data_IF_745962566200
#
_entry.id   IF_745962566200
#
_cell.length_a   1.000
_cell.length_b   1.000
_cell.length_c   1.000
_cell.angle_alpha   90.00
_cell.angle_beta   90.00
_cell.angle_gamma   90.00
#
_symmetry.space_group_name_H-M   'P 1'
#
loop_
_entity.id
_entity.type
_entity.pdbx_description
1 polymer ?
#
# COMPACT_ATOMS: atom_id res chain seq x y z
N UNK A 1 -18.80 -6.34 30.04
CA UNK A 1 -17.79 -5.37 29.39
C UNK A 1 -17.78 -4.51 30.55
N UNK A 2 -16.59 -3.52 30.57
CA UNK A 2 -16.05 -2.81 31.92
C UNK A 2 -16.87 -1.38 31.44
N UNK A 3 -17.56 -0.89 32.99
CA UNK A 3 -18.85 0.31 32.84
C UNK A 3 -17.93 1.68 33.22
N UNK A 4 -16.85 1.25 33.43
CA UNK A 4 -15.82 2.59 33.46
C UNK A 4 -14.65 1.95 33.25
N UNK A 5 -13.65 3.23 33.56
CA UNK A 5 -12.06 3.47 33.67
C UNK A 5 -11.91 2.98 34.91
N UNK A 6 -10.67 2.08 34.71
CA UNK A 6 -9.95 1.47 35.68
C UNK A 6 -8.48 1.81 35.78
N UNK A 7 -7.71 1.45 34.76
CA UNK A 7 -6.98 1.65 34.29
C UNK A 7 -6.42 2.22 33.05
N UNK A 8 -6.43 3.66 32.33
CA UNK A 8 -6.65 4.00 31.47
C UNK A 8 -5.16 3.41 30.11
N UNK A 9 -4.15 3.86 31.14
CA UNK A 9 -2.50 3.31 30.43
C UNK A 9 -2.32 1.84 30.57
N UNK A 10 -3.06 1.14 30.61
CA UNK A 10 -3.27 -0.27 30.52
C UNK A 10 -4.37 -1.05 29.46
N UNK A 11 -5.22 -0.23 28.85
CA UNK A 11 -6.18 -0.48 28.00
C UNK A 11 -7.71 -0.85 28.92
N UNK A 12 -7.82 -0.72 30.74
CA UNK A 12 -8.86 -0.96 30.89
C UNK A 12 -9.79 -0.04 31.06
N UNK A 13 -10.33 0.41 30.06
CA UNK A 13 -11.47 1.72 30.02
C UNK A 13 -12.53 1.31 29.55
N UNK A 14 -13.67 2.11 29.76
CA UNK A 14 -15.10 1.64 29.41
C UNK A 14 -15.29 0.99 28.24
N UNK A 15 -16.33 0.33 28.05
CA UNK A 15 -16.71 -0.69 26.83
C UNK A 15 -15.43 -1.76 26.43
N UNK A 16 -14.68 -2.03 27.20
CA UNK A 16 -13.79 -3.26 26.68
C UNK A 16 -14.53 -4.37 26.93
N UNK A 17 -14.31 -5.15 26.17
CA UNK A 17 -15.29 -6.78 26.10
C UNK A 17 -14.21 -7.84 26.74
N UNK A 18 -15.23 -8.81 27.40
CA UNK A 18 -13.72 -9.99 27.46
C UNK A 18 -15.21 -11.27 28.83
N UNK A 19 -14.72 -12.07 28.56
CA UNK A 19 -16.04 -13.33 28.83
C UNK A 19 -14.94 -13.60 30.42
N UNK A 20 -16.08 -13.30 31.41
CA UNK A 20 -16.00 -13.71 33.09
C UNK A 20 -15.47 -15.30 32.79
N UNK A 21 -14.12 -15.64 33.72
CA UNK A 21 -13.69 -17.07 33.79
C UNK A 21 -13.73 -17.76 35.08
N UNK A 22 -13.57 -16.92 36.10
CA UNK A 22 -13.54 -17.36 37.66
C UNK A 22 -14.06 -16.13 38.65
N UNK A 23 -14.84 -16.47 39.44
CA UNK A 23 -15.23 -15.67 40.88
C UNK A 23 -14.67 -15.92 41.93
N UNK A 24 -14.17 -15.46 42.44
CA UNK A 24 -13.44 -15.53 43.79
C UNK A 24 -13.92 -15.33 44.89
N UNK A 25 -14.11 -16.67 45.85
CA UNK A 25 -14.59 -16.69 47.19
C UNK A 25 -16.12 -16.34 47.08
N UNK A 26 -16.52 -16.58 46.17
CA UNK A 26 -18.15 -16.61 45.98
C UNK A 26 -18.77 -17.38 47.12
N UNK A 27 -19.66 -16.65 47.87
CA UNK A 27 -20.61 -17.14 48.35
C UNK A 27 -21.93 -16.70 48.61
N UNK A 28 -23.24 -17.11 48.57
CA UNK A 28 -24.63 -16.67 48.50
C UNK A 28 -24.70 -15.09 48.82
N UNK A 29 -24.42 -14.95 50.54
CA UNK A 29 -24.75 -14.34 51.21
C UNK A 29 -23.22 -12.89 51.25
N UNK A 30 -21.83 -13.22 50.63
CA UNK A 30 -21.44 -11.86 50.66
C UNK A 30 -20.53 -11.74 49.01
N UNK A 31 -20.13 -10.50 49.03
CA UNK A 31 -19.87 -9.77 47.33
C UNK A 31 -18.55 -10.58 47.21
N UNK A 32 -18.12 -11.35 46.35
CA UNK A 32 -16.86 -11.72 45.95
C UNK A 32 -16.07 -10.69 46.05
N UNK A 33 -14.77 -11.22 46.10
CA UNK A 33 -13.22 -10.98 46.24
C UNK A 33 -12.53 -10.13 45.35
N UNK A 34 -12.97 -10.86 44.05
CA UNK A 34 -12.30 -10.32 42.61
C UNK A 34 -13.32 -11.36 41.45
N UNK A 35 -13.55 -10.62 40.90
CA UNK A 35 -14.08 -11.66 39.23
C UNK A 35 -12.64 -11.67 37.98
N UNK A 36 -12.13 -12.31 38.13
CA UNK A 36 -11.41 -12.93 37.15
C UNK A 36 -11.94 -13.04 35.06
N UNK A 37 -11.31 -11.65 34.62
CA UNK A 37 -11.81 -11.75 33.16
C UNK A 37 -10.79 -11.69 32.13
N UNK A 38 -11.15 -12.90 31.20
CA UNK A 38 -10.40 -12.74 29.61
C UNK A 38 -10.43 -11.95 28.70
N UNK A 39 -9.91 -10.51 28.78
CA UNK A 39 -10.37 -9.44 27.83
C UNK A 39 -9.96 -10.32 26.41
N UNK A 40 -11.12 -9.67 25.51
CA UNK A 40 -11.12 -10.13 24.24
C UNK A 40 -9.94 -9.27 23.51
N UNK A 41 -8.70 -8.21 23.79
CA UNK A 41 -7.90 -8.17 23.36
C UNK A 41 -6.45 -8.00 24.53
N UNK A 42 -5.74 -8.71 23.83
CA UNK A 42 -4.68 -9.15 24.54
C UNK A 42 -3.79 -8.32 25.29
N UNK A 43 -3.54 -7.51 24.92
CA UNK A 43 -2.75 -5.80 25.03
C UNK A 43 -3.52 -5.35 26.39
N UNK A 44 -4.89 -5.90 26.75
CA UNK A 44 -5.52 -5.21 28.01
C UNK A 44 -5.14 -5.42 29.38
N UNK A 45 -4.92 -4.85 30.08
CA UNK A 45 -4.49 -5.14 31.41
C UNK A 45 -3.57 -6.09 31.66
N UNK A 46 -2.38 -5.68 30.85
CA UNK A 46 -0.57 -6.73 30.72
C UNK A 46 -0.09 -6.20 32.09
N UNK A 47 -0.30 -5.08 32.40
CA UNK A 47 0.47 -4.75 33.64
C UNK A 47 0.00 -4.79 35.24
N UNK A 48 -1.36 -5.47 34.99
CA UNK A 48 -2.96 -5.23 36.15
C UNK A 48 -2.25 -6.19 37.05
N UNK A 49 -1.71 -5.17 38.65
CA UNK A 49 -1.66 -5.74 39.49
C UNK A 49 -2.21 -7.07 40.01
N UNK A 50 -3.43 -7.54 39.59
CA UNK A 50 -3.89 -9.08 40.12
C UNK A 50 -4.30 -9.32 38.75
N UNK A 51 -3.52 -10.39 37.81
CA UNK A 51 -3.60 -11.28 37.53
C UNK A 51 -3.71 -12.68 37.65
N UNK A 52 -4.01 -14.11 36.94
CA UNK A 52 -3.82 -15.20 37.38
C UNK A 52 -4.18 -15.99 35.78
N UNK A 53 -3.45 -16.88 35.75
CA UNK A 53 -3.63 -18.04 34.56
C UNK A 53 -4.73 -18.68 34.40
N UNK A 54 -5.81 -18.77 34.00
CA UNK A 54 -7.14 -19.86 34.54
C UNK A 54 -7.19 -20.83 32.85
N UNK A 55 -7.19 -21.82 32.92
CA UNK A 55 -7.50 -23.00 32.03
C UNK A 55 -6.64 -22.26 30.56
N UNK A 56 -5.45 -21.93 30.95
CA UNK A 56 -4.43 -21.53 30.06
C UNK A 56 -4.61 -19.97 29.37
N UNK A 57 -5.54 -19.44 29.76
CA UNK A 57 -5.95 -17.92 29.30
C UNK A 57 -5.55 -16.88 30.43
N UNK A 58 -4.66 -15.34 30.01
CA UNK A 58 -4.56 -14.87 31.19
C UNK A 58 -5.15 -13.45 31.61
N UNK A 59 -6.15 -14.21 32.94
CA UNK A 59 -6.87 -13.47 33.55
C UNK A 59 -6.86 -12.38 34.28
N UNK A 60 -7.34 -10.81 34.09
CA UNK A 60 -6.98 -9.62 35.25
C UNK A 60 -8.28 -9.99 36.14
N UNK A 61 -7.77 -9.66 37.05
CA UNK A 61 -8.83 -9.82 38.33
C UNK A 61 -9.50 -8.24 38.54
N UNK A 62 -10.78 -7.62 38.61
CA UNK A 62 -11.22 -6.69 39.14
C UNK A 62 -11.74 -7.10 40.39
N UNK A 63 -11.88 -6.08 41.34
CA UNK A 63 -12.60 -5.71 42.63
C UNK A 63 -13.18 -4.84 42.41
N UNK A 64 -13.88 -5.09 43.52
CA UNK A 64 -15.64 -4.39 43.59
C UNK A 64 -14.97 -2.39 44.30
N UNK A 65 -15.48 -1.54 43.29
CA UNK A 65 -15.13 -0.23 43.64
C UNK A 65 -16.82 -0.16 44.15
N UNK A 66 -16.58 1.21 45.43
CA UNK A 66 -16.72 2.29 46.64
C UNK A 66 -17.14 3.61 45.94
N UNK A 67 -18.20 4.05 45.43
CA UNK A 67 -18.65 4.84 44.97
C UNK A 67 -20.14 5.63 45.83
N UNK A 68 -19.42 7.29 46.31
CA UNK A 68 -20.58 7.89 47.25
C UNK A 68 -21.49 7.97 45.83
N UNK A 69 -23.14 8.10 46.69
CA UNK A 69 -24.44 8.54 45.59
C UNK A 69 -24.43 9.57 45.92
N UNK A 70 -24.43 10.68 45.03
CA UNK A 70 -24.52 12.00 45.37
C UNK A 70 -26.42 12.29 45.89
N UNK A 71 -26.19 13.04 46.89
CA UNK A 71 -27.58 13.43 47.18
C UNK A 71 -28.19 12.57 48.56
N UNK A 72 -27.11 11.47 48.58
CA UNK A 72 -27.69 10.33 49.77
C UNK A 72 -26.28 10.09 50.88
N UNK A 73 -26.51 9.59 51.84
CA UNK A 73 -25.69 9.32 53.00
C UNK A 73 -25.17 7.69 52.70
N UNK A 74 -25.64 6.96 51.29
CA UNK A 74 -25.15 5.86 50.88
C UNK A 74 -24.08 5.71 50.42
N UNK A 75 -22.98 4.46 50.35
CA UNK A 75 -22.25 4.24 49.75
C UNK A 75 -22.42 3.02 48.64
N UNK A 76 -22.47 3.17 46.89
CA UNK A 76 -22.60 1.78 46.58
C UNK A 76 -21.16 1.19 45.99
N UNK A 77 -21.42 -0.12 46.34
CA UNK A 77 -20.28 -1.12 46.32
C UNK A 77 -20.58 -2.24 45.42
N UNK A 78 -19.92 -2.05 43.97
CA UNK A 78 -19.95 -2.85 42.88
C UNK A 78 -18.92 -3.33 42.24
N UNK A 79 -19.03 -4.02 41.23
CA UNK A 79 -17.91 -4.50 40.23
C UNK A 79 -18.19 -3.24 39.33
N UNK A 80 -16.83 -3.12 38.41
CA UNK A 80 -16.73 -2.15 37.21
C UNK A 80 -17.88 -3.00 35.99
N UNK A 81 -18.32 -4.11 36.54
CA UNK A 81 -18.50 -4.60 35.48
C UNK A 81 -19.58 -5.13 34.91
N UNK A 82 -20.38 -5.03 33.74
CA UNK A 82 -21.95 -5.41 33.01
C UNK A 82 -21.37 -6.77 31.83
N UNK A 83 -22.77 -7.75 32.56
CA UNK A 83 -23.11 -8.56 31.32
C UNK A 83 -23.44 -7.62 30.02
N UNK A 84 -23.07 -7.96 28.86
CA UNK A 84 -23.40 -7.23 27.71
C UNK A 84 -23.48 -8.42 26.48
N UNK A 85 -24.78 -8.86 26.47
CA UNK A 85 -24.51 -9.72 25.50
C UNK A 85 -24.80 -9.28 23.97
N UNK A 86 -25.30 -8.01 24.02
CA UNK A 86 -25.90 -7.11 22.85
C UNK A 86 -25.44 -5.54 23.48
N UNK A 87 -24.81 -4.48 22.54
CA UNK A 87 -24.42 -3.38 22.60
C UNK A 87 -25.25 -2.49 22.21
N UNK A 88 -25.00 -1.49 22.73
CA UNK A 88 -25.87 0.28 21.61
C UNK A 88 -25.01 0.28 20.56
N UNK A 89 -25.27 0.75 19.39
CA UNK A 89 -23.87 1.89 18.41
C UNK A 89 -23.16 2.34 19.28
N UNK A 90 -24.00 3.38 19.80
CA UNK A 90 -22.68 4.41 20.61
C UNK A 90 -21.92 3.96 20.99
N UNK A 91 -22.30 2.52 22.13
CA UNK A 91 -21.23 2.15 23.04
C UNK A 91 -19.75 1.25 22.03
N UNK A 92 -20.18 1.33 21.13
CA UNK A 92 -19.27 0.89 20.56
C UNK A 92 -18.57 1.03 19.74
N UNK A 93 -18.58 3.19 19.33
CA UNK A 93 -18.58 3.78 18.39
C UNK A 93 -16.62 3.74 17.82
N UNK A 94 -16.00 3.44 18.73
CA UNK A 94 -14.48 2.89 19.12
C UNK A 94 -14.19 1.64 18.86
N UNK A 95 -14.99 0.74 18.66
CA UNK A 95 -14.35 -0.83 19.10
C UNK A 95 -14.56 -1.23 17.18
N UNK A 96 -13.26 -1.89 16.85
CA UNK A 96 -13.33 -2.85 15.49
C UNK A 96 -13.47 -4.42 16.22
N UNK A 97 -14.54 -5.33 15.34
CA UNK A 97 -14.75 -6.36 15.54
C UNK A 97 -15.00 -7.02 13.92
N UNK A 98 -14.37 -8.44 14.05
CA UNK A 98 -14.15 -9.30 12.52
C UNK A 98 -15.88 -9.49 12.67
N UNK A 99 -16.59 -10.12 13.41
CA UNK A 99 -17.78 -10.26 13.20
C UNK A 99 -19.09 -9.70 13.70
N UNK A 100 -19.81 -9.08 13.28
CA UNK A 100 -21.17 -8.65 14.33
C UNK A 100 -22.88 -8.78 14.01
N UNK A 101 -23.67 -8.68 14.51
CA UNK A 101 -24.58 -8.99 13.64
C UNK A 101 -24.91 -7.38 14.62
N UNK A 102 -25.79 -6.34 13.35
CA UNK A 102 -26.22 -5.21 13.64
C UNK A 102 -28.00 -5.46 13.25
N UNK A 103 -28.34 -4.99 14.56
CA UNK A 103 -29.67 -4.23 14.26
C UNK A 103 -30.62 -2.56 14.04
N UNK A 104 -30.47 -2.97 12.48
CA UNK A 104 -31.04 -1.52 12.48
C UNK A 104 -32.20 -1.17 13.01
N UNK A 105 -33.15 -1.34 12.71
CA UNK A 105 -34.62 -1.02 13.35
C UNK A 105 -34.72 -0.43 14.74
N UNK A 106 -33.47 -0.23 14.96
CA UNK A 106 -33.57 1.08 16.75
C UNK A 106 -32.36 1.94 16.40
N UNK A 107 -32.51 2.14 15.01
CA UNK A 107 -31.45 3.19 14.85
C UNK A 107 -32.44 4.62 14.42
N UNK A 108 -32.01 5.52 15.48
CA UNK A 108 -33.18 7.16 15.50
C UNK A 108 -32.54 7.97 15.25
N UNK A 109 -31.30 8.08 14.94
CA UNK A 109 -30.16 8.99 14.12
C UNK A 109 -29.46 9.11 13.30
N UNK A 110 -29.14 10.30 12.42
CA UNK A 110 -28.56 9.46 10.93
C UNK A 110 -27.51 9.39 11.77
N UNK A 111 -26.77 8.25 11.11
CA UNK A 111 -25.11 8.28 10.89
C UNK A 111 -24.57 7.19 11.76
N UNK A 112 -26.26 6.67 12.64
CA UNK A 112 -25.75 5.17 13.21
C UNK A 112 -25.58 3.91 12.90
N UNK A 113 -26.33 3.96 10.91
CA UNK A 113 -26.26 2.92 10.74
C UNK A 113 -24.80 2.95 10.01
N UNK A 114 -24.24 4.25 9.80
CA UNK A 114 -22.81 4.16 9.15
C UNK A 114 -21.73 3.79 10.26
N UNK A 115 -22.07 3.99 11.77
CA UNK A 115 -21.27 4.14 12.82
C UNK A 115 -21.40 2.51 12.81
N UNK A 116 -22.39 2.01 13.30
CA UNK A 116 -22.53 0.43 13.06
C UNK A 116 -21.43 -0.72 12.39
N UNK A 117 -21.61 -0.22 10.68
CA UNK A 117 -21.56 -1.00 9.73
C UNK A 117 -20.29 -0.84 9.44
N UNK A 118 -19.25 0.55 9.94
CA UNK A 118 -18.28 0.69 10.05
C UNK A 118 -17.30 0.13 10.80
N UNK A 119 -17.90 -0.40 11.94
CA UNK A 119 -17.27 -1.72 12.97
C UNK A 119 -16.54 -2.99 12.48
N UNK A 120 -17.14 -3.36 11.89
CA UNK A 120 -16.48 -4.71 10.82
C UNK A 120 -15.40 -4.22 10.10
N UNK A 121 -14.50 -5.60 9.96
CA UNK A 121 -13.77 -5.19 9.13
C UNK A 121 -13.44 -5.85 7.19
N UNK A 122 -14.97 -6.44 7.51
CA UNK A 122 -14.91 -7.40 6.37
C UNK A 122 -16.59 -7.57 5.96
N UNK A 123 -16.81 -7.27 4.85
CA UNK A 123 -18.19 -7.66 4.43
C UNK A 123 -19.03 -8.71 4.65
N UNK A 124 -18.08 -10.17 4.56
CA UNK A 124 -18.49 -11.32 5.19
C UNK A 124 -18.85 -11.61 6.63
N UNK A 125 -18.06 -10.23 7.52
CA UNK A 125 -18.41 -10.33 9.02
C UNK A 125 -19.62 -9.74 9.40
N UNK A 126 -20.44 -9.14 8.34
CA UNK A 126 -21.57 -8.26 8.94
C UNK A 126 -22.47 -8.82 8.41
N UNK A 127 -23.41 -9.04 9.63
CA UNK A 127 -24.98 -9.69 9.77
C UNK A 127 -25.76 -8.69 9.74
N UNK A 128 -26.62 -8.37 8.94
CA UNK A 128 -27.55 -7.35 9.18
C UNK A 128 -29.33 -7.59 9.43
N UNK A 129 -29.78 -7.22 10.61
CA UNK A 129 -31.26 -7.51 11.02
C UNK A 129 -31.67 -6.37 10.60
N UNK A 130 -32.60 -6.33 9.96
CA UNK A 130 -33.74 -5.04 9.43
C UNK A 130 -34.75 -5.91 8.79
N UNK A 131 -36.15 -5.55 9.51
CA UNK A 131 -37.40 -6.08 9.26
C UNK A 131 -38.17 -4.70 8.20
N UNK A 132 -37.61 -3.78 8.04
CA UNK A 132 -38.38 -2.98 6.99
C UNK A 132 -37.77 -2.28 6.07
N UNK A 133 -37.57 -2.46 4.76
CA UNK A 133 -36.92 -1.31 4.09
C UNK A 133 -37.21 0.08 3.73
N UNK A 134 -38.22 0.42 3.86
CA UNK A 134 -39.12 2.00 4.01
C UNK A 134 -38.31 2.84 5.32
N UNK A 135 -38.13 1.55 6.21
CA UNK A 135 -37.80 3.23 7.65
C UNK A 135 -35.88 2.88 7.43
N UNK A 136 -35.61 2.22 6.57
CA UNK A 136 -34.41 1.98 6.64
C UNK A 136 -33.78 3.01 5.02
N UNK A 137 -34.10 3.63 4.17
CA UNK A 137 -34.37 3.89 3.16
C UNK A 137 -34.15 5.53 3.63
N UNK A 138 -35.04 5.94 4.43
CA UNK A 138 -35.37 7.29 5.49
C UNK A 138 -33.88 7.38 6.53
N UNK A 139 -33.58 6.63 6.59
CA UNK A 139 -32.50 6.47 7.65
C UNK A 139 -30.64 6.18 7.14
N UNK A 140 -30.60 5.53 5.85
CA UNK A 140 -29.71 6.00 5.16
C UNK A 140 -29.47 6.41 3.88
N UNK A 141 -29.00 7.69 4.03
CA UNK A 141 -29.25 8.98 2.57
C UNK A 141 -28.20 9.51 2.30
N UNK A 142 -27.92 9.55 1.21
CA UNK A 142 -26.79 10.57 1.36
C UNK A 142 -27.38 11.69 0.80
N UNK A 143 -26.88 13.05 1.59
CA UNK A 143 -27.37 14.17 1.64
C UNK A 143 -27.31 14.88 -0.40
N UNK A 144 -28.55 14.97 -0.61
CA UNK A 144 -28.41 15.66 -2.06
C UNK A 144 -27.27 16.38 -2.80
N UNK A 145 -27.27 17.29 -1.44
CA UNK A 145 -26.20 18.63 -1.87
C UNK A 145 -24.62 18.26 -1.63
N UNK A 146 -24.64 17.19 -0.85
CA UNK A 146 -23.51 16.72 -0.78
C UNK A 146 -22.90 15.54 -2.50
N UNK A 147 -23.80 15.01 -2.61
CA UNK A 147 -23.78 14.24 -4.14
C UNK A 147 -23.65 15.00 -5.17
N UNK A 148 -24.58 16.42 -5.01
CA UNK A 148 -24.39 17.77 -6.26
C UNK A 148 -23.11 17.74 -5.70
N UNK A 149 -22.20 18.21 -4.79
CA UNK A 149 -21.30 19.04 -4.07
C UNK A 149 -20.18 18.10 -4.83
N UNK A 150 -20.11 16.63 -4.82
CA UNK A 150 -19.04 15.40 -4.89
C UNK A 150 -19.21 15.60 -7.00
N UNK A 151 -20.23 15.48 -7.46
CA UNK A 151 -20.38 15.55 -8.58
C UNK A 151 -19.53 16.83 -9.25
N UNK A 152 -20.08 18.12 -8.71
CA UNK A 152 -19.60 19.64 -9.23
C UNK A 152 -18.14 19.66 -8.78
N UNK A 153 -17.28 19.36 -7.73
CA UNK A 153 -16.43 19.40 -7.51
C UNK A 153 -15.13 18.90 -8.97
N UNK A 154 -14.19 19.98 -9.06
CA UNK A 154 -12.97 19.77 -10.11
C UNK A 154 -12.30 18.58 -9.66
N UNK A 155 -12.27 18.26 -10.97
CA UNK A 155 -11.50 16.80 -10.79
C UNK A 155 -10.06 17.27 -10.05
N UNK A 156 -9.54 16.50 -9.53
CA UNK A 156 -8.27 16.86 -9.10
C UNK A 156 -7.25 16.79 -10.32
N UNK A 157 -7.44 15.92 -10.96
CA UNK A 157 -6.74 15.80 -12.09
C UNK A 157 -7.19 16.52 -13.29
N UNK A 158 -7.19 17.44 -13.89
CA UNK A 158 -7.91 17.87 -15.25
C UNK A 158 -8.11 16.74 -16.27
N UNK A 159 -9.26 16.61 -17.31
CA UNK A 159 -9.27 16.03 -18.37
C UNK A 159 -8.55 16.60 -19.74
N UNK A 160 -7.68 15.96 -19.31
CA UNK A 160 -6.85 16.62 -20.83
C UNK A 160 -7.18 16.08 -21.76
N UNK A 161 -8.26 17.16 -23.02
CA UNK A 161 -8.62 16.82 -23.88
C UNK A 161 -6.84 16.52 -24.84
N UNK A 162 -6.72 15.60 -25.08
CA UNK A 162 -6.10 14.71 -26.00
C UNK A 162 -5.64 15.19 -27.45
N UNK A 163 -4.94 16.68 -27.00
CA UNK A 163 -4.69 17.68 -28.05
C UNK A 163 -3.49 17.35 -28.62
N UNK A 164 -2.76 16.07 -28.14
CA UNK A 164 -1.53 15.58 -28.68
C UNK A 164 -1.99 15.69 -30.40
N UNK A 165 -1.57 16.60 -31.29
CA UNK A 165 -1.49 16.25 -32.92
C UNK A 165 -0.27 14.69 -32.79
N UNK A 166 -1.69 13.96 -33.71
CA UNK A 166 -0.03 12.88 -33.98
C UNK A 166 0.73 12.98 -34.99
N UNK A 167 1.62 13.62 -34.01
CA UNK A 167 2.72 13.72 -34.63
C UNK A 167 3.95 12.83 -34.94
N UNK A 168 3.58 11.94 -36.20
CA UNK A 168 3.85 11.04 -36.59
C UNK A 168 6.17 10.88 -36.88
N UNK A 169 6.33 11.94 -36.28
CA UNK A 169 7.66 12.02 -36.14
C UNK A 169 8.80 12.09 -34.75
N UNK A 170 8.00 12.23 -33.46
CA UNK A 170 8.26 12.08 -32.77
C UNK A 170 8.19 10.27 -31.96
N UNK A 171 9.26 9.63 -31.59
CA UNK A 171 8.80 8.45 -30.24
C UNK A 171 8.57 8.40 -29.03
N UNK A 172 7.74 8.25 -28.43
CA UNK A 172 7.48 8.71 -26.93
C UNK A 172 8.08 7.50 -25.83
N UNK A 173 9.16 7.69 -24.93
CA UNK A 173 8.97 7.08 -24.53
C UNK A 173 9.03 7.12 -22.72
N UNK A 174 7.19 7.07 -21.85
CA UNK A 174 7.41 7.17 -21.09
C UNK A 174 7.82 6.26 -19.62
N UNK A 175 8.35 6.84 -18.57
CA UNK A 175 9.03 5.87 -17.45
C UNK A 175 8.49 6.20 -16.28
N UNK A 176 8.04 4.99 -15.54
CA UNK A 176 7.49 5.36 -13.83
C UNK A 176 8.02 4.08 -13.51
N UNK A 177 8.18 4.52 -11.93
CA UNK A 177 8.64 4.17 -10.87
C UNK A 177 7.01 3.30 -10.31
N UNK A 178 6.09 2.22 -10.70
CA UNK A 178 4.95 2.19 -10.23
C UNK A 178 4.29 1.21 -9.23
N UNK A 179 5.86 0.99 -8.14
CA UNK A 179 5.41 0.43 -6.52
C UNK A 179 4.07 -0.56 -6.80
N UNK A 180 4.44 -1.24 -7.43
CA UNK A 180 2.90 -2.48 -7.75
C UNK A 180 2.09 -2.51 -8.82
N UNK A 181 2.34 -2.69 -10.08
CA UNK A 181 1.74 -3.02 -10.63
C UNK A 181 0.60 -3.30 -11.33
N UNK A 182 -0.18 -4.58 -10.27
CA UNK A 182 -1.49 -4.75 -9.91
C UNK A 182 -2.16 -3.83 -9.51
N UNK A 183 -1.67 -3.69 -8.22
CA UNK A 183 -2.14 -2.12 -7.20
C UNK A 183 -3.27 -1.18 -7.94
N UNK A 184 -1.92 -0.57 -8.98
CA UNK A 184 -1.73 0.42 -9.60
C UNK A 184 -2.26 0.18 -11.18
N UNK A 185 -2.75 -0.99 -11.96
CA UNK A 185 -3.59 -1.10 -13.09
C UNK A 185 -4.19 -0.08 -13.56
N UNK A 186 -5.46 0.07 -12.74
CA UNK A 186 -6.70 1.05 -13.17
C UNK A 186 -6.31 2.02 -13.10
N UNK A 187 -5.17 2.81 -12.37
CA UNK A 187 -4.88 4.23 -12.32
C UNK A 187 -4.20 4.43 -13.51
N UNK A 188 -2.72 3.47 -14.16
CA UNK A 188 -2.36 3.51 -15.15
C UNK A 188 -3.15 3.21 -16.33
N UNK A 189 -4.25 2.52 -16.55
CA UNK A 189 -5.17 2.57 -17.57
C UNK A 189 -5.65 3.85 -17.92
N UNK A 190 -6.25 4.52 -16.97
CA UNK A 190 -6.94 5.94 -16.49
C UNK A 190 -6.07 6.81 -16.99
N UNK A 191 -4.77 7.28 -16.74
CA UNK A 191 -4.29 8.06 -16.49
C UNK A 191 -3.81 8.94 -17.90
N UNK A 192 -4.18 9.83 -18.68
CA UNK A 192 -3.93 10.26 -19.28
C UNK A 192 -2.49 10.29 -20.55
N UNK A 193 -1.16 10.52 -19.25
CA UNK A 193 -0.25 10.89 -19.79
C UNK A 193 0.32 9.61 -19.91
N UNK A 194 -0.10 8.63 -20.06
CA UNK A 194 0.34 7.22 -20.32
C UNK A 194 -0.78 7.08 -21.88
N UNK A 195 -1.48 7.36 -22.10
CA UNK A 195 -2.47 7.03 -23.08
C UNK A 195 -1.50 7.69 -24.34
N UNK A 196 -1.56 6.37 -25.79
CA UNK A 196 -0.76 7.00 -26.97
C UNK A 196 0.15 7.22 -26.84
N UNK A 197 1.36 6.95 -26.24
CA UNK A 197 2.75 6.77 -25.78
C UNK A 197 3.11 5.37 -26.43
N UNK A 198 4.16 6.00 -26.99
CA UNK A 198 4.89 4.34 -27.77
C UNK A 198 5.21 3.23 -27.14
N UNK A 199 5.81 3.65 -26.42
CA UNK A 199 6.75 2.81 -25.28
C UNK A 199 6.84 3.45 -23.76
N UNK A 200 6.08 2.19 -23.22
CA UNK A 200 6.39 2.80 -21.02
C UNK A 200 7.21 1.58 -20.62
N UNK A 201 7.88 2.48 -19.78
CA UNK A 201 8.86 2.11 -19.35
C UNK A 201 8.83 1.67 -17.86
N UNK A 202 8.10 0.52 -17.38
CA UNK A 202 8.12 0.63 -15.89
C UNK A 202 9.00 -0.12 -14.69
N UNK A 203 9.18 0.43 -13.34
CA UNK A 203 10.27 -0.72 -12.46
C UNK A 203 9.18 -0.41 -11.23
N UNK A 204 9.88 -1.45 -10.46
CA UNK A 204 9.00 -1.62 -9.07
C UNK A 204 7.69 -2.47 -9.35
N UNK A 205 7.42 -3.12 -10.62
CA UNK A 205 6.13 -3.68 -10.62
C UNK A 205 5.57 -4.66 -9.92
N UNK A 206 6.52 -5.57 -8.84
CA UNK A 206 6.19 -6.45 -8.08
C UNK A 206 5.32 -7.24 -8.36
N UNK A 207 5.24 -7.97 -9.67
CA UNK A 207 4.38 -9.27 -10.19
C UNK A 207 5.39 -10.01 -10.26
N UNK A 208 5.30 -11.34 -9.78
CA UNK A 208 5.51 -12.43 -10.51
C UNK A 208 5.37 -13.19 -11.67
N UNK A 209 5.79 -14.58 -11.94
CA UNK A 209 5.79 -14.88 -13.05
C UNK A 209 4.46 -14.90 -13.97
N UNK A 210 3.47 -14.36 -13.25
CA UNK A 210 1.82 -14.45 -14.07
C UNK A 210 1.58 -13.40 -14.99
N UNK A 211 2.32 -12.53 -15.41
CA UNK A 211 2.31 -11.32 -15.79
C UNK A 211 1.33 -11.20 -16.85
N UNK A 212 0.81 -12.49 -17.32
CA UNK A 212 -0.41 -13.04 -18.57
C UNK A 212 -1.51 -12.52 -18.16
N UNK A 213 -1.86 -11.95 -16.51
CA UNK A 213 -2.81 -11.55 -16.00
C UNK A 213 -3.34 -9.84 -16.36
N UNK A 214 -2.13 -9.29 -16.87
CA UNK A 214 -1.88 -7.76 -17.21
C UNK A 214 -2.59 -7.42 -18.58
N UNK A 215 -3.61 -7.02 -18.85
CA UNK A 215 -3.83 -6.57 -20.20
C UNK A 215 -4.26 -5.32 -20.45
N UNK A 216 -3.10 -4.62 -21.27
CA UNK A 216 -3.36 -2.89 -21.75
C UNK A 216 -3.85 -2.76 -22.88
N UNK A 217 -5.19 -2.07 -23.12
CA UNK A 217 -5.85 -2.81 -24.73
C UNK A 217 -5.21 -1.96 -25.49
N UNK A 218 -4.50 -1.93 -26.53
CA UNK A 218 -3.66 -1.64 -27.47
C UNK A 218 -2.09 -1.50 -27.23
N UNK A 219 -1.83 -2.12 -26.36
CA UNK A 219 -0.32 -2.74 -25.86
C UNK A 219 -0.19 -4.19 -26.16
N UNK A 220 1.36 -4.37 -26.20
CA UNK A 220 1.84 -5.44 -25.76
C UNK A 220 2.93 -5.05 -24.73
N UNK A 221 3.73 -6.19 -23.98
CA UNK A 221 4.77 -5.72 -23.10
C UNK A 221 6.07 -7.25 -23.06
N UNK A 222 7.28 -6.74 -21.98
CA UNK A 222 7.78 -7.49 -21.87
C UNK A 222 7.86 -7.28 -20.62
N UNK A 223 8.16 -8.43 -19.97
CA UNK A 223 7.87 -8.35 -17.99
C UNK A 223 9.47 -9.94 -17.81
N UNK A 224 10.19 -8.86 -16.56
CA UNK A 224 11.28 -9.38 -16.20
C UNK A 224 11.16 -9.30 -13.95
N UNK A 225 10.10 -10.34 -14.17
CA UNK A 225 10.11 -10.29 -12.86
C UNK A 225 11.92 -10.15 -11.71
N UNK A 226 12.18 -10.10 -10.67
CA UNK A 226 13.31 -10.27 -10.39
C UNK A 226 13.78 -10.94 -9.81
N UNK A 227 12.70 -12.43 -9.50
CA UNK A 227 13.25 -13.69 -9.35
C UNK A 227 13.94 -14.49 -10.88
N UNK A 228 13.90 -13.60 -12.01
CA UNK A 228 14.96 -13.79 -13.20
C UNK A 228 15.53 -13.15 -13.15
N UNK A 229 16.15 -11.80 -12.92
CA UNK A 229 17.13 -10.87 -13.17
C UNK A 229 18.27 -11.50 -12.90
N UNK A 230 18.58 -12.00 -11.55
CA UNK A 230 19.80 -12.82 -11.40
C UNK A 230 19.90 -14.32 -11.21
N UNK A 231 21.11 -14.77 -11.66
CA UNK A 231 21.91 -15.69 -11.74
C UNK A 231 22.22 -16.66 -10.01
N UNK A 232 22.08 -18.00 -10.32
CA UNK A 232 22.16 -18.66 -8.83
C UNK A 232 24.00 -18.80 -8.71
N UNK A 233 24.26 -18.36 -9.12
CA UNK A 233 26.07 -18.90 -9.06
C UNK A 233 26.90 -18.29 -8.02
N UNK A 234 26.74 -16.96 -7.51
CA UNK A 234 27.33 -16.26 -6.20
C UNK A 234 25.85 -16.36 -5.12
N UNK A 235 26.01 -16.85 -4.19
CA UNK A 235 25.48 -16.27 -2.87
C UNK A 235 24.88 -14.64 -2.80
N UNK A 236 25.29 -13.76 -2.93
CA UNK A 236 24.75 -12.68 -3.24
C UNK A 236 23.95 -12.54 -4.19
N UNK A 237 24.00 -13.01 -5.52
CA UNK A 237 22.75 -12.61 -6.66
C UNK A 237 21.70 -13.49 -6.23
N UNK A 238 21.85 -14.84 -5.46
CA UNK A 238 21.02 -15.20 -4.81
C UNK A 238 20.00 -14.18 -3.71
N UNK A 239 20.43 -14.20 -2.95
CA UNK A 239 19.69 -13.27 -2.07
C UNK A 239 19.02 -12.07 -2.39
N UNK A 240 19.81 -11.46 -3.31
CA UNK A 240 18.86 -10.47 -4.27
C UNK A 240 17.51 -10.87 -4.84
N UNK A 241 17.48 -12.34 -5.33
CA UNK A 241 16.96 -12.86 -6.02
C UNK A 241 15.69 -13.12 -5.15
N UNK A 242 15.77 -13.05 -3.83
CA UNK A 242 15.04 -14.10 -3.48
C UNK A 242 13.84 -12.55 -2.48
N UNK A 243 14.87 -10.95 -2.87
CA UNK A 243 13.88 -9.92 -1.80
C UNK A 243 12.72 -10.21 -2.45
N UNK A 244 11.70 -9.52 -1.42
CA UNK A 244 10.63 -9.21 -2.43
C UNK A 244 10.28 -7.75 -2.60
N UNK A 245 9.30 -7.37 -3.67
CA UNK A 245 9.34 -6.49 -4.64
C UNK A 245 10.45 -6.20 -5.41
N UNK A 246 10.13 -5.33 -6.88
CA UNK A 246 11.24 -5.41 -7.54
C UNK A 246 10.76 -5.83 -9.00
N UNK A 247 11.38 -5.74 -10.14
CA UNK A 247 11.54 -6.45 -11.49
C UNK A 247 10.60 -5.21 -12.70
N UNK A 248 11.46 -5.19 -13.59
CA UNK A 248 11.02 -4.28 -14.59
C UNK A 248 9.74 -5.00 -15.89
N UNK A 249 8.94 -3.89 -16.32
CA UNK A 249 7.64 -4.09 -17.43
C UNK A 249 8.20 -3.14 -18.54
N UNK A 250 8.08 -3.37 -19.77
CA UNK A 250 7.89 -2.00 -20.75
C UNK A 250 6.91 -2.96 -21.46
N UNK A 251 6.12 -2.01 -21.70
CA UNK A 251 4.50 -1.56 -22.65
C UNK A 251 5.23 -1.39 -24.10
N UNK A 252 4.40 -1.70 -25.08
CA UNK A 252 4.77 -0.79 -26.72
C UNK A 252 3.44 -1.25 -27.30
N UNK A 253 3.17 0.51 -27.96
CA UNK A 253 1.93 0.05 -28.73
C UNK A 253 1.67 -0.34 -29.59
N UNK A 254 0.97 -1.18 -30.37
CA UNK A 254 0.90 -1.90 -31.01
C UNK A 254 1.60 -1.86 -32.77
N UNK A 255 0.99 -0.19 -32.89
CA UNK A 255 1.48 0.08 -33.90
C UNK A 255 3.09 0.03 -33.86
N UNK A 256 3.93 0.30 -33.07
CA UNK A 256 5.25 0.51 -32.56
C UNK A 256 5.85 -0.96 -32.80
N UNK A 257 7.05 -0.71 -33.67
CA UNK A 257 8.14 -1.96 -33.84
C UNK A 257 9.41 -1.72 -32.86
N UNK A 258 9.34 -3.27 -32.39
CA UNK A 258 10.49 -3.46 -31.30
C UNK A 258 10.32 -4.70 -31.23
N UNK A 259 12.17 -5.16 -30.66
CA UNK A 259 12.56 -6.29 -30.78
C UNK A 259 13.25 -6.50 -29.28
N UNK A 260 13.10 -7.39 -28.35
CA UNK A 260 13.31 -7.62 -26.80
C UNK A 260 15.01 -8.26 -27.53
N UNK A 261 16.01 -7.96 -26.52
CA UNK A 261 17.26 -8.06 -26.46
C UNK A 261 17.99 -8.65 -25.00
N UNK A 262 17.84 -9.56 -25.70
CA UNK A 262 19.10 -10.56 -24.30
C UNK A 262 20.01 -10.25 -24.03
N UNK A 263 20.33 -8.96 -23.31
CA UNK A 263 21.50 -8.58 -22.90
C UNK A 263 22.34 -8.61 -21.68
N UNK A 264 21.38 -8.16 -20.60
CA UNK A 264 21.77 -8.26 -19.36
C UNK A 264 21.92 -9.50 -18.56
N UNK A 265 22.95 -9.21 -17.71
CA UNK A 265 22.68 -10.58 -17.06
C UNK A 265 22.73 -9.95 -15.69
N UNK A 266 22.75 -10.30 -14.13
CA UNK A 266 22.24 -9.93 -12.95
C UNK A 266 22.59 -8.22 -12.88
N UNK A 267 21.16 -7.91 -13.46
CA UNK A 267 20.21 -6.80 -13.81
C UNK A 267 19.06 -6.78 -13.94
N UNK A 268 18.26 -6.44 -13.06
CA UNK A 268 16.99 -6.23 -13.28
C UNK A 268 16.51 -5.07 -14.44
N UNK A 269 17.04 -5.69 -15.68
CA UNK A 269 17.05 -4.76 -17.00
C UNK A 269 16.25 -5.59 -17.98
N UNK A 270 14.96 -4.54 -18.42
CA UNK A 270 14.74 -5.11 -19.87
C UNK A 270 15.15 -4.16 -20.82
N UNK A 271 15.73 -5.27 -22.11
CA UNK A 271 16.25 -4.29 -23.50
C UNK A 271 15.47 -4.20 -24.13
N UNK A 272 15.48 -3.68 -24.71
CA UNK A 272 14.00 -3.37 -26.48
C UNK A 272 14.96 -2.48 -27.49
N UNK A 273 14.80 -2.51 -28.73
CA UNK A 273 15.23 -2.15 -29.64
C UNK A 273 14.08 -1.23 -30.15
N UNK A 274 14.04 -0.31 -30.42
CA UNK A 274 13.00 0.97 -31.36
C UNK A 274 13.36 0.27 -33.07
N UNK A 275 13.04 -0.14 -33.87
CA UNK A 275 13.60 -0.71 -34.65
C UNK A 275 13.66 0.61 -36.03
N UNK A 276 12.55 1.10 -35.78
CA UNK A 276 12.24 2.14 -36.82
C UNK A 276 13.76 3.38 -36.94
N UNK A 277 13.98 3.64 -35.54
CA UNK A 277 15.07 4.48 -35.37
C UNK A 277 16.47 4.06 -35.14
N UNK A 278 16.49 2.49 -35.12
CA UNK A 278 18.03 2.21 -34.58
C UNK A 278 17.71 2.62 -33.30
N UNK A 279 17.15 2.70 -32.17
CA UNK A 279 17.28 2.98 -30.99
C UNK A 279 17.14 1.78 -30.07
N UNK A 280 18.22 1.63 -28.50
CA UNK A 280 18.61 0.29 -28.29
C UNK A 280 18.34 1.34 -26.86
N UNK A 281 17.12 0.93 -26.16
CA UNK A 281 16.54 1.43 -24.74
C UNK A 281 16.74 0.35 -23.43
N UNK A 282 18.01 0.31 -22.28
CA UNK A 282 17.46 0.25 -21.48
C UNK A 282 16.78 0.27 -20.12
N UNK A 283 16.00 -0.11 -19.83
CA UNK A 283 15.35 0.18 -18.75
C UNK A 283 15.36 -0.68 -17.21
N UNK A 284 15.94 0.11 -16.51
CA UNK A 284 16.66 -0.47 -15.12
C UNK A 284 16.18 -0.65 -14.21
N UNK A 285 16.22 -1.31 -13.28
CA UNK A 285 16.06 -1.03 -11.77
C UNK A 285 17.09 -1.58 -10.92
N UNK A 286 17.32 -0.94 -9.86
CA UNK A 286 18.61 -0.94 -9.21
C UNK A 286 17.93 -0.27 -7.10
N UNK A 287 17.92 -1.85 -7.12
CA UNK A 287 17.52 -1.85 -5.66
C UNK A 287 18.60 -1.20 -4.62
N UNK A 288 18.38 -0.66 -3.55
CA UNK A 288 19.58 -0.42 -2.23
C UNK A 288 20.23 -1.01 -2.10
N UNK A 289 20.33 -2.29 -1.65
CA UNK A 289 21.02 -3.70 -1.16
C UNK A 289 22.16 -4.03 -2.48
N UNK A 290 21.41 -3.68 -3.78
CA UNK A 290 22.42 -4.17 -4.57
C UNK A 290 23.78 -3.12 -4.78
N UNK A 291 24.92 -3.49 -4.35
CA UNK A 291 26.11 -2.99 -4.11
C UNK A 291 26.53 -1.96 -5.01
N UNK A 292 26.67 -0.90 -5.57
CA UNK A 292 26.93 -0.21 -6.40
C UNK A 292 28.71 -0.48 -7.23
N UNK A 293 29.36 -1.17 -7.03
CA UNK A 293 30.39 -1.96 -7.24
C UNK A 293 29.93 -2.40 -7.91
N UNK A 294 29.09 -3.70 -7.97
CA UNK A 294 29.16 -5.27 -8.41
C UNK A 294 28.19 -4.90 -9.29
N UNK A 295 27.13 -3.64 -9.33
CA UNK A 295 25.67 -3.26 -9.98
C UNK A 295 26.83 -2.38 -11.12
N UNK A 296 27.76 -1.68 -11.12
CA UNK A 296 28.44 -0.91 -12.16
C UNK A 296 29.06 -1.82 -12.83
N UNK A 297 29.76 -2.92 -12.62
CA UNK A 297 30.80 -4.08 -13.10
C UNK A 297 29.48 -4.38 -14.56
N UNK A 298 28.35 -4.95 -13.76
CA UNK A 298 27.58 -5.04 -14.72
C UNK A 298 26.88 -4.80 -15.80
N UNK A 299 26.67 -3.38 -15.37
CA UNK A 299 26.01 -2.35 -16.14
C UNK A 299 27.25 -2.25 -17.10
N UNK A 300 28.67 -1.97 -17.18
CA UNK A 300 29.62 -1.91 -17.96
C UNK A 300 29.90 -2.77 -19.11
N UNK A 301 29.32 -4.07 -18.72
CA UNK A 301 29.25 -5.43 -19.46
C UNK A 301 27.81 -4.84 -20.16
N UNK A 302 26.90 -4.79 -20.13
CA UNK A 302 25.79 -4.29 -20.65
C UNK A 302 25.87 -2.98 -21.15
N UNK A 303 26.85 -1.56 -21.01
CA UNK A 303 27.06 -0.80 -21.80
C UNK A 303 27.84 -1.27 -23.28
N UNK A 304 28.66 -1.94 -22.87
CA UNK A 304 29.61 -2.69 -24.35
C UNK A 304 28.85 -3.35 -25.24
N UNK A 305 28.13 -4.23 -24.76
CA UNK A 305 27.05 -4.88 -25.67
C UNK A 305 26.36 -3.87 -26.45
N UNK A 306 25.61 -3.27 -25.89
CA UNK A 306 24.65 -1.90 -26.01
C UNK A 306 25.79 -1.34 -27.27
N UNK A 307 26.58 -0.50 -26.97
CA UNK A 307 27.31 0.26 -27.93
C UNK A 307 28.16 -0.42 -29.11
N UNK A 308 28.00 -1.68 -29.05
CA UNK A 308 28.47 -2.41 -30.41
C UNK A 308 27.28 -2.66 -31.46
N UNK A 309 26.11 -2.91 -30.73
CA UNK A 309 25.27 -2.91 -31.27
C UNK A 309 24.61 -1.75 -31.80
N UNK A 310 24.09 -0.52 -30.84
CA UNK A 310 23.73 0.36 -31.93
C UNK A 310 24.42 1.76 -31.27
N UNK A 311 24.83 2.81 -32.09
CA UNK A 311 25.46 4.04 -31.91
C UNK A 311 24.08 5.31 -30.67
N UNK A 312 23.09 5.05 -31.16
CA UNK A 312 21.81 5.22 -30.56
C UNK A 312 21.54 4.56 -29.10
N UNK A 313 21.66 5.20 -27.70
CA UNK A 313 21.40 4.06 -26.63
C UNK A 313 20.90 5.13 -25.42
N UNK A 314 19.68 4.58 -25.15
CA UNK A 314 19.11 5.36 -23.79
C UNK A 314 18.79 4.23 -22.71
N UNK A 315 19.26 4.84 -21.94
CA UNK A 315 19.30 4.01 -20.44
C UNK A 315 18.71 4.74 -19.04
N UNK A 316 17.14 4.12 -19.32
CA UNK A 316 16.50 4.91 -18.30
C UNK A 316 15.88 4.28 -17.33
N UNK A 317 15.77 4.58 -15.79
CA UNK A 317 15.69 3.61 -14.50
C UNK A 317 15.57 4.48 -13.41
N UNK A 318 15.09 3.91 -12.44
CA UNK A 318 15.47 4.09 -10.92
C UNK A 318 16.56 3.22 -10.31
N UNK A 319 17.83 4.21 -10.02
CA UNK A 319 19.39 3.59 -9.97
C UNK A 319 19.22 3.65 -8.36
N UNK A 320 18.24 3.80 -7.23
CA UNK A 320 18.43 4.26 -6.02
C UNK A 320 19.52 5.12 -5.36
N UNK A 321 20.17 6.19 -6.43
CA UNK A 321 21.01 6.72 -6.43
C UNK A 321 21.20 8.37 -6.78
N UNK A 322 21.15 8.94 -5.31
CA UNK A 322 20.38 11.41 -5.98
C UNK A 322 21.75 11.47 -6.19
N UNK A 323 21.77 11.64 -7.25
CA UNK A 323 22.54 12.66 -8.05
C UNK A 323 22.44 14.13 -8.03
N UNK A 324 21.78 14.53 -6.86
CA UNK A 324 21.91 15.65 -6.31
C UNK A 324 23.03 15.76 -5.10
N UNK A 325 23.27 14.42 -4.40
CA UNK A 325 24.90 14.70 -3.76
C UNK A 325 25.69 14.53 -4.08
N UNK A 326 27.13 15.04 -3.17
CA UNK A 326 28.39 15.75 -3.87
C UNK A 326 29.03 14.02 -4.18
N UNK A 327 28.93 13.18 -4.54
CA UNK A 327 29.32 11.80 -4.64
C UNK A 327 28.43 11.03 -5.93
N UNK A 328 28.34 11.31 -6.68
CA UNK A 328 27.89 10.56 -7.98
C UNK A 328 28.70 9.20 -8.62
N UNK A 329 28.64 8.31 -8.19
CA UNK A 329 29.69 6.88 -8.77
C UNK A 329 28.65 6.59 -10.23
N UNK A 330 27.34 6.65 -9.75
CA UNK A 330 26.55 6.14 -11.21
C UNK A 330 26.75 7.19 -12.39
N UNK A 331 26.57 8.42 -12.26
CA UNK A 331 26.60 9.58 -13.03
C UNK A 331 28.35 9.64 -13.61
N UNK A 332 29.21 9.99 -12.44
CA UNK A 332 30.51 9.80 -13.00
C UNK A 332 31.14 8.51 -14.14
N UNK A 333 30.77 7.38 -13.61
CA UNK A 333 30.38 6.22 -14.42
C UNK A 333 29.82 6.08 -15.66
N UNK A 334 28.52 6.87 -16.21
CA UNK A 334 27.74 7.07 -16.70
C UNK A 334 28.55 8.01 -17.97
N UNK A 335 29.10 9.39 -17.32
CA UNK A 335 29.89 9.84 -18.48
C UNK A 335 31.18 9.73 -18.88
N UNK A 336 31.84 9.04 -17.90
CA UNK A 336 32.91 8.49 -18.57
C UNK A 336 33.15 7.07 -19.76
N UNK A 337 31.38 7.07 -19.78
CA UNK A 337 30.86 5.98 -20.96
C UNK A 337 30.22 6.70 -22.23
N UNK A 338 30.25 8.29 -21.89
CA UNK A 338 29.51 8.71 -22.86
C UNK A 338 28.36 9.06 -23.33
N UNK A 339 27.92 8.65 -21.67
CA UNK A 339 26.42 9.21 -21.95
C UNK A 339 26.43 10.71 -20.94
N UNK A 340 24.67 11.31 -21.67
CA UNK A 340 24.42 12.49 -20.77
C UNK A 340 23.37 12.34 -20.15
N UNK A 341 23.21 12.65 -18.98
CA UNK A 341 21.90 12.26 -18.16
C UNK A 341 21.32 13.96 -18.24
N UNK A 342 19.74 13.12 -18.25
CA UNK A 342 19.01 14.14 -19.16
C UNK A 342 18.00 14.82 -17.75
N UNK A 343 17.61 13.91 -16.82
CA UNK A 343 16.86 14.58 -15.84
C UNK A 343 17.61 15.20 -14.97
N UNK A 344 17.71 16.75 -14.74
CA UNK A 344 18.26 17.61 -13.48
C UNK A 344 17.10 18.42 -11.94
N UNK A 345 16.03 17.79 -11.86
CA UNK A 345 14.97 17.89 -10.99
C UNK A 345 15.11 17.00 -10.09
N UNK A 346 14.42 17.30 -9.10
CA UNK A 346 14.04 16.20 -7.94
C UNK A 346 13.39 15.14 -8.67
N UNK A 347 12.79 13.80 -8.10
CA UNK A 347 11.82 13.10 -8.85
C UNK A 347 11.37 12.14 -7.52
N UNK A 348 11.65 12.88 -6.48
CA UNK A 348 10.61 12.05 -5.49
C UNK A 348 10.13 13.65 -4.87
N UNK A 349 9.39 13.35 -3.52
CA UNK A 349 8.82 14.66 -2.46
C UNK A 349 9.66 15.15 -1.96
N UNK A 350 10.69 13.83 -1.09
CA UNK A 350 12.16 14.54 -0.82
C UNK A 350 13.09 15.17 -1.56
N UNK A 351 12.84 15.71 -2.43
CA UNK A 351 13.58 16.47 -2.86
C UNK A 351 15.03 15.87 -3.55
N UNK A 352 14.93 14.21 -3.63
CA UNK A 352 16.12 13.60 -4.42
C UNK A 352 15.64 12.81 -5.90
N UNK A 353 17.06 12.86 -6.43
CA UNK A 353 17.12 12.25 -7.77
C UNK A 353 17.69 11.43 -8.17
N UNK A 354 16.77 9.89 -8.07
CA UNK A 354 16.37 8.53 -8.25
C UNK A 354 16.80 7.84 -9.35
N UNK A 355 15.48 9.01 -10.28
CA UNK A 355 15.63 8.47 -11.28
C UNK A 355 15.96 8.91 -12.90
N UNK A 356 16.94 8.29 -13.75
CA UNK A 356 17.68 8.48 -14.19
C UNK A 356 17.30 8.02 -15.61
N UNK A 357 17.87 9.00 -16.46
CA UNK A 357 17.70 9.15 -17.84
C UNK A 357 18.70 9.43 -18.73
N UNK A 358 19.97 8.37 -18.91
CA UNK A 358 21.08 8.58 -19.23
C UNK A 358 21.17 8.68 -21.23
N UNK A 359 21.52 8.95 -21.83
CA UNK A 359 21.35 9.07 -23.70
C UNK A 359 23.12 9.00 -23.96
N UNK A 360 23.03 8.27 -25.30
CA UNK A 360 23.85 8.88 -26.16
C UNK A 360 23.53 8.61 -27.79
N UNK A 361 23.94 9.11 -28.34
CA UNK A 361 23.76 9.43 -29.70
C UNK A 361 22.90 9.90 -30.46
N UNK A 362 21.82 10.31 -29.59
CA UNK A 362 20.87 10.99 -29.94
C UNK A 362 19.82 12.33 -29.35
N UNK A 363 20.79 13.41 -30.33
CA UNK A 363 20.55 14.67 -30.53
C UNK A 363 19.38 15.35 -30.17
N UNK A 364 18.54 15.04 -30.50
CA UNK A 364 16.78 15.30 -30.45
C UNK A 364 16.20 14.90 -29.43
N UNK A 365 16.17 15.06 -27.94
CA UNK A 365 15.45 14.07 -26.64
C UNK A 365 15.40 15.44 -26.09
N UNK A 366 13.31 15.49 -26.21
CA UNK A 366 13.14 16.04 -25.37
C UNK A 366 12.33 15.48 -24.54
N UNK A 367 13.04 16.45 -22.99
CA UNK A 367 11.71 15.80 -21.95
C UNK A 367 10.80 16.18 -21.29
N UNK A 368 9.71 16.09 -21.25
CA UNK A 368 8.46 16.42 -20.58
C UNK A 368 8.25 15.76 -19.01
N UNK A 369 8.32 16.99 -18.35
CA UNK A 369 8.86 16.18 -16.98
C UNK A 369 7.30 16.76 -16.21
#
# INVERSE_FOLDING_TARGET
>A
MLIKNEDTADGLVNGVMGTVISIKDYSPNSLPSAIFVFFDNERVGKNAKLQKIICGKRCVGLKPSSEDIPLSTCVRKQFPLKLAWACTIHKVQGLTVEECVVDLNKCFTYGQAYVALSRVTSKSGLHIKSIESEKLDKKIFCDPDIVKGVAEMTRFLPEVEDEREEQTDIVQIMYHNIQGLQTHAEDLKQNPDFIGVDYICLTETWANQEFACFEMIGYDGFHLPRSQAFENDDSYYSSLKEMQHGGVCVFYKHSSETELCNLASNLECIVFKITTENILVATIYRTQKYNVGKFLENLATLICKLQILSEKVVIIGDFNQDILKECNTVLNFMQSKGFNQLVNSPTTEGGTLIDHVYVRGCPDIYLLQ
#
